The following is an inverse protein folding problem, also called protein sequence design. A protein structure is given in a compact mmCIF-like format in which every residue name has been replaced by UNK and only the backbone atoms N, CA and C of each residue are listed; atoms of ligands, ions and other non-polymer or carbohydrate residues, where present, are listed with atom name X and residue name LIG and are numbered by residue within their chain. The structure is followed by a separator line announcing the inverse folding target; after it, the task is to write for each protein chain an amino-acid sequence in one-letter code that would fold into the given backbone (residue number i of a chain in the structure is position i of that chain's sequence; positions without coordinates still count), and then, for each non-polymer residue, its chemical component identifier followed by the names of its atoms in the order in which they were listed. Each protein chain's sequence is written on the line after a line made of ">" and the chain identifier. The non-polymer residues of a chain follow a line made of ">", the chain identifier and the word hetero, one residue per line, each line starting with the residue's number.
data_IF_784164439894
#
_entry.id   IF_784164439894
#
_cell.length_a   1.000
_cell.length_b   1.000
_cell.length_c   1.000
_cell.angle_alpha   90.00
_cell.angle_beta   90.00
_cell.angle_gamma   90.00
#
_symmetry.space_group_name_H-M   'P 1'
#
loop_
_entity.id
_entity.type
_entity.pdbx_description
1 polymer ?
#
# COMPACT_ATOMS: atom_id res chain seq x y z
N UNK A 1 -4.79 -14.20 -20.07
CA UNK A 1 -6.63 -13.55 -19.77
C UNK A 1 -6.16 -12.26 -20.02
N UNK A 2 -7.37 -10.96 -20.76
CA UNK A 2 -7.54 -10.76 -21.58
C UNK A 2 -7.49 -8.98 -21.10
N UNK A 3 -6.06 -9.00 -21.66
CA UNK A 3 -5.55 -7.56 -21.95
C UNK A 3 -6.24 -6.10 -22.77
N UNK A 4 -7.14 -6.15 -22.92
CA UNK A 4 -8.37 -5.59 -23.93
C UNK A 4 -9.06 -4.97 -22.68
N UNK A 5 -9.58 -5.87 -21.51
CA UNK A 5 -9.82 -5.45 -20.22
C UNK A 5 -8.97 -4.72 -19.22
N UNK A 6 -7.68 -4.39 -19.56
CA UNK A 6 -6.91 -3.35 -18.94
C UNK A 6 -7.64 -1.96 -18.32
N UNK A 7 -7.61 -1.54 -19.18
CA UNK A 7 -7.71 -0.39 -20.19
C UNK A 7 -8.93 0.22 -19.37
N UNK A 8 -10.36 -0.63 -19.69
CA UNK A 8 -11.75 -0.04 -19.19
C UNK A 8 -11.53 0.08 -17.52
N UNK A 9 -11.09 -1.26 -17.02
CA UNK A 9 -10.69 -1.53 -15.38
C UNK A 9 -9.45 -0.40 -15.30
N UNK A 10 -8.56 0.31 -15.24
CA UNK A 10 -8.01 0.96 -14.86
C UNK A 10 -8.95 2.29 -14.48
N UNK A 11 -9.47 2.91 -15.85
CA UNK A 11 -10.19 3.94 -16.04
C UNK A 11 -11.22 3.66 -15.00
N UNK A 12 -12.05 2.60 -14.35
CA UNK A 12 -13.24 2.44 -13.41
C UNK A 12 -12.10 2.96 -12.24
N UNK A 13 -11.26 2.19 -12.13
CA UNK A 13 -10.73 2.28 -10.63
C UNK A 13 -10.16 4.10 -10.15
N UNK A 14 -9.76 4.49 -11.23
CA UNK A 14 -9.16 6.01 -11.33
C UNK A 14 -9.94 6.42 -11.04
N UNK A 15 -11.61 6.32 -11.71
CA UNK A 15 -12.44 7.49 -11.20
C UNK A 15 -13.35 7.17 -9.85
N UNK A 16 -13.11 6.31 -9.14
CA UNK A 16 -13.67 5.75 -8.11
C UNK A 16 -12.68 6.09 -6.49
N UNK A 17 -11.38 6.51 -7.31
CA UNK A 17 -10.36 6.99 -6.08
C UNK A 17 -10.92 8.09 -5.77
N UNK A 18 -11.24 9.41 -6.60
CA UNK A 18 -12.24 10.11 -6.82
C UNK A 18 -13.33 10.24 -5.45
N UNK A 19 -12.85 10.71 -4.56
CA UNK A 19 -13.74 10.85 -3.39
C UNK A 19 -13.50 9.87 -2.05
N UNK A 20 -12.60 9.03 -1.99
CA UNK A 20 -11.60 8.38 -0.85
C UNK A 20 -10.46 8.58 -0.67
N UNK A 21 -10.29 9.73 -0.28
CA UNK A 21 -8.96 10.23 0.51
C UNK A 21 -7.76 10.24 -0.35
N UNK A 22 -7.55 9.79 -1.83
CA UNK A 22 -6.33 9.27 -2.48
C UNK A 22 -5.82 10.67 -2.86
N UNK A 23 -6.44 11.65 -2.70
CA UNK A 23 -5.96 13.36 -3.16
C UNK A 23 -6.16 13.63 -4.66
N UNK A 24 -6.04 15.01 -5.21
CA UNK A 24 -6.47 15.15 -6.44
C UNK A 24 -6.48 14.22 -7.74
N UNK A 25 -7.63 13.87 -8.25
CA UNK A 25 -7.56 12.97 -9.53
C UNK A 25 -6.38 13.23 -10.53
N UNK A 26 -5.55 12.06 -10.81
CA UNK A 26 -4.71 12.02 -11.59
C UNK A 26 -5.14 11.81 -12.82
N UNK A 27 -4.25 11.91 -14.16
CA UNK A 27 -4.81 11.40 -15.20
C UNK A 27 -3.50 10.16 -15.81
N UNK A 28 -3.90 9.02 -16.49
CA UNK A 28 -2.84 8.30 -16.63
C UNK A 28 -2.68 8.75 -18.17
N UNK A 29 -1.09 8.97 -18.13
CA UNK A 29 -0.55 9.05 -19.69
C UNK A 29 -0.83 7.51 -20.57
N UNK A 30 -1.00 7.98 -21.59
CA UNK A 30 -0.94 6.70 -22.61
C UNK A 30 0.74 5.57 -22.33
N UNK A 31 1.88 6.52 -21.88
CA UNK A 31 2.75 5.53 -21.87
C UNK A 31 2.37 4.53 -20.47
N UNK A 32 2.06 5.18 -19.48
CA UNK A 32 1.81 4.50 -18.26
C UNK A 32 0.75 3.79 -18.83
N UNK A 33 -0.51 3.75 -19.46
CA UNK A 33 -1.32 2.43 -20.05
C UNK A 33 -0.91 1.84 -20.62
N UNK A 34 0.09 1.89 -21.18
CA UNK A 34 1.12 0.56 -22.28
C UNK A 34 2.01 -0.59 -21.39
N UNK A 35 2.29 0.58 -19.85
CA UNK A 35 3.31 -0.28 -19.45
C UNK A 35 2.25 -1.09 -18.80
N UNK A 36 1.17 -0.61 -17.95
CA UNK A 36 0.52 -1.43 -17.41
C UNK A 36 -0.41 -2.59 -18.06
N UNK A 37 -0.91 -2.56 -19.64
CA UNK A 37 -1.35 -3.36 -20.47
C UNK A 37 -0.27 -4.60 -20.62
N UNK A 38 0.98 -4.19 -20.43
CA UNK A 38 2.36 -5.08 -21.33
C UNK A 38 2.30 -6.24 -19.63
N UNK A 39 2.13 -5.99 -18.52
CA UNK A 39 2.20 -6.31 -17.39
C UNK A 39 1.20 -7.66 -17.30
N UNK A 40 1.90 -8.76 -16.64
CA UNK A 40 1.16 -10.03 -16.05
C UNK A 40 0.70 -9.21 -14.85
N UNK A 41 -0.96 -10.03 -14.74
CA UNK A 41 -1.61 -9.87 -13.12
C UNK A 41 -1.97 -11.11 -13.04
N UNK A 42 -1.36 -11.94 -12.10
CA UNK A 42 -1.32 -13.34 -11.91
C UNK A 42 -2.48 -12.98 -10.50
N UNK A 43 -2.77 -12.10 -10.09
CA UNK A 43 -3.33 -12.01 -8.88
C UNK A 43 -4.80 -11.35 -9.43
N UNK A 44 -5.58 -11.36 -10.75
CA UNK A 44 -6.50 -10.94 -11.51
C UNK A 44 -6.54 -9.14 -11.21
N UNK A 45 -7.65 -8.74 -11.09
CA UNK A 45 -8.37 -7.45 -11.21
C UNK A 45 -8.21 -6.79 -9.65
N UNK A 46 -7.63 -8.02 -8.72
CA UNK A 46 -7.12 -7.23 -7.40
C UNK A 46 -6.05 -6.58 -7.50
N UNK A 47 -4.76 -7.48 -8.25
CA UNK A 47 -3.41 -6.99 -8.10
C UNK A 47 -3.51 -5.33 -8.82
N UNK A 48 -4.43 -5.57 -10.12
CA UNK A 48 -4.45 -4.39 -11.42
C UNK A 48 -5.02 -3.49 -10.18
N UNK A 49 -6.10 -3.04 -9.60
CA UNK A 49 -7.07 -1.99 -8.64
C UNK A 49 -5.96 -1.57 -7.71
N UNK A 50 -4.99 -2.60 -6.72
CA UNK A 50 -4.25 -2.21 -5.96
C UNK A 50 -2.91 -1.25 -6.28
N UNK A 51 -2.35 -1.58 -7.22
CA UNK A 51 -0.81 -1.37 -8.45
C UNK A 51 -1.71 0.28 -8.81
N UNK A 52 -3.41 0.42 -9.80
CA UNK A 52 -3.72 1.83 -10.34
C UNK A 52 -3.97 2.35 -8.66
N UNK A 53 -4.30 2.22 -7.79
CA UNK A 53 -4.16 2.60 -6.18
C UNK A 53 -2.64 3.72 -5.86
N UNK A 54 -2.14 2.76 -6.00
CA UNK A 54 -0.48 3.48 -5.84
C UNK A 54 -0.14 4.25 -6.44
N UNK A 55 -0.07 3.67 -7.57
CA UNK A 55 -0.08 5.15 -8.94
C UNK A 55 -0.38 6.32 -8.42
N UNK A 56 -1.61 6.13 -8.33
CA UNK A 56 -2.62 7.83 -8.07
C UNK A 56 -1.87 8.33 -6.75
N UNK A 57 -1.55 7.38 -5.54
CA UNK A 57 -0.91 7.84 -4.68
C UNK A 57 0.86 8.54 -4.68
N UNK A 58 1.27 7.88 -4.93
CA UNK A 58 2.85 8.08 -5.14
C UNK A 58 3.55 8.74 -6.34
N UNK A 59 2.79 8.64 -7.71
CA UNK A 59 3.59 9.18 -8.75
C UNK A 59 3.34 10.96 -8.63
N UNK A 60 4.31 11.62 -8.59
CA UNK A 60 4.65 12.96 -8.80
C UNK A 60 3.85 13.85 -9.83
N UNK A 61 3.28 14.62 -9.13
CA UNK A 61 2.23 15.84 -9.86
C UNK A 61 0.64 15.34 -10.17
N UNK A 62 0.35 15.45 -11.67
CA UNK A 62 -1.15 15.31 -11.34
C UNK A 62 -1.34 14.36 -12.78
N UNK A 63 -0.40 13.74 -13.29
CA UNK A 63 -0.35 12.22 -14.18
C UNK A 63 0.73 11.68 -13.90
N UNK A 64 -0.08 10.37 -13.99
CA UNK A 64 1.06 8.84 -14.09
C UNK A 64 1.76 8.86 -15.21
N UNK A 65 3.32 8.31 -15.20
CA UNK A 65 3.74 8.46 -16.34
C UNK A 65 4.71 6.82 -16.31
N UNK A 66 5.04 6.56 -17.67
CA UNK A 66 5.32 5.40 -18.39
C UNK A 66 6.85 4.80 -16.52
N UNK A 67 6.77 6.04 -16.82
CA UNK A 67 8.43 5.94 -15.57
C UNK A 67 7.71 5.62 -14.35
N UNK A 68 6.76 5.67 -13.52
CA UNK A 68 5.92 5.90 -12.10
C UNK A 68 5.51 4.30 -12.35
N UNK A 69 5.05 3.37 -13.46
CA UNK A 69 4.76 2.28 -13.41
C UNK A 69 6.02 1.20 -13.53
N UNK A 70 7.01 1.53 -14.53
CA UNK A 70 8.18 0.90 -14.01
C UNK A 70 8.75 0.65 -12.43
N UNK A 71 8.60 1.92 -12.38
CA UNK A 71 9.57 2.86 -11.18
C UNK A 71 8.99 1.70 -10.14
N UNK A 72 7.53 1.44 -10.11
CA UNK A 72 6.74 0.65 -8.87
C UNK A 72 7.12 -0.96 -9.18
N UNK A 73 7.42 -1.05 -10.52
CA UNK A 73 7.44 -2.71 -10.81
C UNK A 73 8.62 -3.29 -10.78
N UNK A 74 9.91 -2.35 -11.03
CA UNK A 74 11.03 -2.90 -10.63
C UNK A 74 11.60 -3.58 -9.86
N UNK A 75 10.55 -3.47 -8.55
CA UNK A 75 11.21 -4.51 -7.41
C UNK A 75 11.23 -3.37 -6.10
N UNK A 76 10.96 -2.09 -5.76
CA UNK A 76 11.17 -1.38 -4.57
C UNK A 76 9.83 -2.08 -3.91
N UNK A 77 8.34 -2.23 -4.27
CA UNK A 77 7.36 -2.43 -3.57
C UNK A 77 6.88 -3.52 -3.01
N UNK A 78 7.76 -4.48 -2.32
CA UNK A 78 7.36 -5.24 -1.16
C UNK A 78 7.94 -4.85 0.25
N UNK A 79 8.78 -3.79 0.17
CA UNK A 79 9.69 -3.08 1.50
C UNK A 79 9.60 -1.93 1.69
N UNK A 80 9.13 -1.00 0.66
CA UNK A 80 9.32 0.46 0.59
C UNK A 80 7.98 1.58 0.67
N UNK A 81 7.06 0.35 0.09
CA UNK A 81 5.68 1.16 0.15
C UNK A 81 5.38 1.99 2.05
N UNK A 82 5.18 1.12 2.79
CA UNK A 82 5.67 1.74 4.27
C UNK A 82 6.25 2.72 3.97
N UNK A 83 7.93 2.97 3.90
CA UNK A 83 8.54 3.79 3.78
C UNK A 83 7.82 4.96 3.34
N UNK A 84 7.55 5.02 2.24
CA UNK A 84 7.05 6.39 1.50
C UNK A 84 6.05 6.88 1.84
N UNK A 85 4.72 6.05 2.45
CA UNK A 85 3.66 6.40 2.69
C UNK A 85 4.14 6.80 4.33
N UNK A 86 5.02 6.47 4.96
CA UNK A 86 5.74 6.96 6.29
C UNK A 86 6.20 8.26 6.34
N UNK A 87 7.17 8.52 5.69
CA UNK A 87 7.73 9.60 4.92
C UNK A 87 7.25 10.91 4.27
N UNK A 88 5.82 10.21 3.68
CA UNK A 88 5.09 11.52 3.53
C UNK A 88 3.99 12.24 4.73
N UNK A 89 4.31 11.45 5.89
CA UNK A 89 3.47 12.36 6.82
C UNK A 89 3.77 13.62 7.49
N UNK A 90 3.32 14.29 7.76
CA UNK A 90 3.90 15.90 7.87
C UNK A 90 4.34 15.81 9.43
N UNK A 91 4.05 15.33 10.27
CA UNK A 91 4.48 15.45 11.54
C UNK A 91 5.39 14.18 12.25
N UNK A 92 6.19 14.31 12.98
CA UNK A 92 7.13 13.08 13.43
C UNK A 92 6.54 12.36 14.43
N UNK A 93 5.28 13.05 15.07
CA UNK A 93 4.86 12.10 16.00
C UNK A 93 4.01 10.78 15.09
N UNK A 94 3.26 11.77 14.17
CA UNK A 94 2.14 10.71 13.19
C UNK A 94 3.42 9.67 12.58
N UNK A 95 4.51 9.88 12.10
CA UNK A 95 5.25 8.89 11.21
C UNK A 95 5.68 7.75 12.60
N UNK A 96 6.06 8.15 13.75
CA UNK A 96 6.92 7.52 14.93
C UNK A 96 5.41 6.47 14.90
N UNK A 97 4.40 7.13 15.10
CA UNK A 97 3.18 6.08 15.36
C UNK A 97 2.54 5.31 14.54
N UNK A 98 2.81 5.84 12.90
CA UNK A 98 2.02 4.30 12.41
C UNK A 98 3.35 3.60 11.58
N UNK A 99 4.65 3.75 11.78
CA UNK A 99 5.41 3.46 11.82
C UNK A 99 5.54 2.13 13.15
N UNK A 100 5.67 2.69 14.37
CA UNK A 100 5.18 1.54 15.41
C UNK A 100 3.83 0.58 14.61
N UNK A 101 3.10 1.02 14.39
CA UNK A 101 1.71 0.46 13.93
C UNK A 101 2.07 -0.68 13.05
N UNK A 102 2.41 -0.63 12.29
CA UNK A 102 3.13 -1.17 10.84
C UNK A 102 3.97 -2.35 11.07
N UNK A 103 5.19 -2.04 12.09
CA UNK A 103 5.64 -2.65 12.95
C UNK A 103 5.26 -4.05 13.75
N UNK A 104 4.45 -3.67 14.26
CA UNK A 104 3.48 -4.46 15.23
C UNK A 104 2.50 -5.10 14.42
N UNK A 105 2.24 -4.37 13.21
CA UNK A 105 0.89 -5.56 13.07
C UNK A 105 2.21 -6.29 12.23
N UNK A 106 2.77 -6.40 11.22
CA UNK A 106 3.65 -6.99 10.74
C UNK A 106 4.38 -8.57 11.86
N UNK A 107 5.07 -8.20 12.58
CA UNK A 107 5.39 -8.96 13.59
C UNK A 107 4.58 -9.92 14.18
N UNK A 108 2.89 -9.55 14.61
CA UNK A 108 2.12 -10.00 14.85
C UNK A 108 1.70 -11.19 13.93
N UNK A 109 1.48 -10.62 12.75
CA UNK A 109 1.01 -11.68 11.13
C UNK A 109 2.29 -12.69 11.09
N UNK A 110 3.90 -12.37 11.47
CA UNK A 110 4.66 -13.31 11.13
C UNK A 110 4.54 -14.59 12.31
N UNK A 111 3.67 -14.29 13.81
CA UNK A 111 4.12 -14.52 14.74
C UNK A 111 2.21 -15.56 14.75
N UNK A 112 1.60 -15.61 14.11
CA UNK A 112 0.30 -16.26 13.81
C UNK A 112 -0.60 -15.55 14.78
N UNK A 113 -0.32 -14.20 14.93
CA UNK A 113 -1.01 -13.71 16.35
C UNK A 113 -0.88 -14.23 17.66
N UNK A 114 0.22 -14.79 17.81
CA UNK A 114 0.79 -15.28 19.66
C UNK A 114 1.58 -14.15 19.72
N UNK A 115 0.53 -13.61 20.43
CA UNK A 115 0.82 -11.57 21.25
C UNK A 115 2.35 -12.34 22.41
N UNK A 116 2.02 -13.49 23.28
CA UNK A 116 2.84 -13.82 24.16
C UNK A 116 4.34 -14.15 23.29
N UNK A 117 4.28 -14.56 22.09
CA UNK A 117 5.69 -14.84 21.53
C UNK A 117 6.09 -13.89 20.79
N UNK A 118 5.62 -12.89 20.45
CA UNK A 118 5.41 -11.64 19.78
C UNK A 118 6.55 -10.38 20.67
N UNK A 119 5.70 -10.64 21.76
CA UNK A 119 6.06 -9.61 22.81
C UNK A 119 7.57 -10.14 23.19
N UNK A 120 7.74 -11.77 23.58
CA UNK A 120 9.20 -11.81 23.59
C UNK A 120 10.57 -11.75 22.65
N UNK A 121 9.66 -11.79 21.32
CA UNK A 121 10.31 -11.75 19.71
C UNK A 121 10.85 -9.80 20.18
N UNK A 122 9.88 -9.04 19.99
CA UNK A 122 10.14 -7.62 20.05
C UNK A 122 11.19 -7.04 21.04
N UNK A 123 10.77 -7.54 22.19
CA UNK A 123 11.64 -7.22 23.38
C UNK A 123 10.18 -5.95 24.38
N UNK A 124 9.42 -6.60 24.42
CA UNK A 124 8.52 -5.61 24.64
C UNK A 124 7.60 -6.50 26.30
N UNK A 125 7.27 -5.77 26.49
CA UNK A 125 6.67 -6.34 27.86
C UNK A 125 5.09 -6.74 26.89
N UNK A 126 4.23 -7.90 27.44
CA UNK A 126 3.41 -8.32 26.63
C UNK A 126 1.82 -6.89 27.02
N UNK A 127 2.18 -6.35 28.39
CA UNK A 127 1.07 -5.60 29.18
C UNK A 127 0.63 -4.04 28.30
N UNK A 128 2.04 -3.93 27.16
CA UNK A 128 2.20 -2.59 26.98
C UNK A 128 1.82 -3.29 25.07
N UNK A 129 2.17 -4.43 24.85
CA UNK A 129 1.61 -4.87 23.36
C UNK A 129 0.38 -4.81 23.41
N UNK A 130 -0.68 -5.58 24.54
CA UNK A 130 -2.09 -5.33 24.31
C UNK A 130 -2.02 -4.21 24.24
N UNK A 131 -2.16 -2.88 25.03
CA UNK A 131 -2.21 -1.67 25.18
C UNK A 131 -2.18 -0.88 23.70
N UNK A 132 -0.81 -1.26 23.10
CA UNK A 132 -0.95 -0.82 21.47
C UNK A 132 -1.83 -1.61 20.24
N UNK A 133 -1.67 -2.66 20.68
CA UNK A 133 -3.03 -3.77 19.74
C UNK A 133 -4.58 -2.54 19.72
N UNK A 134 -5.14 -2.71 21.22
CA UNK A 134 -5.94 -1.52 21.42
C UNK A 134 -5.94 -0.34 20.89
N UNK A 135 -4.82 0.28 21.08
CA UNK A 135 -4.69 2.19 20.81
C UNK A 135 -4.87 1.58 19.09
N UNK A 136 -4.07 0.84 18.64
CA UNK A 136 -4.21 1.08 16.73
C UNK A 136 -5.50 0.24 16.07
N UNK A 137 -6.04 -0.19 17.35
CA UNK A 137 -7.39 -1.37 16.40
C UNK A 137 -7.07 -2.32 15.50
N UNK A 138 -5.72 -3.00 15.97
CA UNK A 138 -5.28 -3.60 14.68
C UNK A 138 -6.07 -5.29 15.34
N UNK A 139 -6.83 -5.83 14.40
CA UNK A 139 -7.39 -7.15 14.06
C UNK A 139 -6.68 -8.23 13.52
N UNK A 140 -7.30 -9.55 14.11
CA UNK A 140 -6.77 -10.41 12.64
C UNK A 140 -7.93 -10.21 11.19
N UNK A 141 -7.60 -9.68 10.69
CA UNK A 141 -8.03 -10.15 9.06
C UNK A 141 -7.90 -11.86 8.89
N UNK A 142 -9.39 -12.43 8.72
CA UNK A 142 -9.70 -13.75 8.31
C UNK A 142 -9.36 -13.89 6.94
#
# INVERSE_FOLDING_TARGET
>A
ERREDIQPLVRYFVSRAVGSNHGPLKTIEDGAMERLEALDWPGNVRELRNTVERLLILSPGKAVRAEDVDALVAGTASGDVLGTVLLNLEGFSEFKENAEMAYIAHKLRTNDWNVSETARRIGMPRSNLYKKIEKYGLNREE
#
